data_IF_201281266723
#
_entry.id   IF_201281266723
#
_cell.length_a   1.000
_cell.length_b   1.000
_cell.length_c   1.000
_cell.angle_alpha   90.00
_cell.angle_beta   90.00
_cell.angle_gamma   90.00
#
_symmetry.space_group_name_H-M   'P 1'
#
loop_
_entity.id
_entity.type
_entity.pdbx_description
1 polymer ?
#
# COMPACT_ATOMS: atom_id res chain seq x y z
N UNK A 1 -9.83 2.72 12.97
CA UNK A 1 -11.10 2.03 12.73
C UNK A 1 -11.21 0.83 13.12
N UNK A 2 -10.64 0.27 12.35
CA UNK A 2 -10.47 -1.49 12.84
C UNK A 2 -10.32 -1.87 13.87
N UNK A 3 -8.90 -1.09 14.62
CA UNK A 3 -8.64 -1.55 16.27
C UNK A 3 -9.38 -0.82 17.37
N UNK A 4 -10.75 0.26 16.37
CA UNK A 4 -11.06 0.81 17.46
C UNK A 4 -12.51 -0.20 17.86
N UNK A 5 -12.58 -1.27 16.53
CA UNK A 5 -13.87 -1.72 16.32
C UNK A 5 -13.87 -3.11 17.03
N UNK A 6 -12.67 -3.30 17.00
CA UNK A 6 -11.83 -4.68 18.03
C UNK A 6 -12.00 -4.90 19.22
N UNK A 7 -10.83 -3.55 19.23
CA UNK A 7 -10.90 -2.97 21.34
C UNK A 7 -12.50 -2.80 22.06
N UNK A 8 -13.80 -2.37 21.31
CA UNK A 8 -14.91 -2.64 21.51
C UNK A 8 -15.37 -3.96 21.78
N UNK A 9 -15.06 -4.60 20.95
CA UNK A 9 -15.44 -6.35 21.18
C UNK A 9 -14.25 -6.91 21.98
N UNK A 10 -13.01 -7.40 22.28
CA UNK A 10 -11.73 -7.98 22.62
C UNK A 10 -11.34 -7.40 23.85
N UNK A 11 -11.40 -6.40 24.02
CA UNK A 11 -10.36 -5.88 25.01
C UNK A 11 -8.96 -5.70 24.50
N UNK A 12 -8.91 -5.17 23.25
CA UNK A 12 -7.73 -5.34 22.84
C UNK A 12 -7.21 -3.95 23.22
N UNK A 13 -5.94 -3.78 23.56
CA UNK A 13 -4.74 -2.47 24.03
C UNK A 13 -3.66 -2.76 22.72
N UNK A 14 -3.07 -1.30 23.15
CA UNK A 14 -1.88 -1.40 22.33
C UNK A 14 -0.63 -2.33 21.93
N UNK A 15 -0.61 -2.57 23.27
CA UNK A 15 0.26 -3.65 23.56
C UNK A 15 0.04 -5.30 23.15
N UNK A 16 -0.94 -4.88 22.35
CA UNK A 16 -1.16 -6.59 21.76
C UNK A 16 -0.86 -6.50 20.33
N UNK A 17 -0.47 -5.21 19.82
CA UNK A 17 0.37 -4.90 18.56
C UNK A 17 1.58 -5.72 18.11
N UNK A 18 1.86 -6.52 17.39
CA UNK A 18 3.08 -7.23 17.29
C UNK A 18 3.88 -6.04 16.83
N UNK A 19 5.27 -5.96 17.20
CA UNK A 19 6.39 -4.67 16.76
C UNK A 19 7.10 -5.22 15.81
N UNK A 20 7.19 -4.73 14.96
CA UNK A 20 8.27 -5.01 13.96
C UNK A 20 9.24 -5.86 13.58
N UNK A 21 10.32 -5.24 14.65
CA UNK A 21 11.52 -6.04 15.31
C UNK A 21 11.12 -7.50 15.42
N UNK A 22 9.59 -7.80 16.16
CA UNK A 22 9.40 -9.06 16.83
C UNK A 22 9.19 -10.31 15.61
N UNK A 23 8.25 -8.92 14.59
CA UNK A 23 7.83 -9.81 13.11
C UNK A 23 9.51 -10.54 12.94
N UNK A 24 10.28 -9.38 12.55
CA UNK A 24 11.49 -10.16 11.61
C UNK A 24 12.17 -10.95 12.32
N UNK A 25 12.39 -10.99 13.72
CA UNK A 25 13.56 -12.19 14.52
C UNK A 25 12.57 -13.31 14.00
N UNK A 26 11.60 -13.00 13.81
CA UNK A 26 10.40 -14.91 14.09
C UNK A 26 10.40 -14.95 13.00
N UNK A 27 10.05 -14.34 11.86
CA UNK A 27 10.56 -15.10 10.36
C UNK A 27 11.90 -15.61 10.28
N UNK A 28 12.95 -14.54 10.65
CA UNK A 28 14.64 -15.00 10.26
C UNK A 28 14.40 -16.38 11.17
N UNK A 29 14.23 -16.41 12.27
CA UNK A 29 14.42 -17.74 12.80
C UNK A 29 13.71 -18.80 12.25
N UNK A 30 12.66 -18.82 11.59
CA UNK A 30 11.74 -19.75 10.97
C UNK A 30 12.67 -20.09 9.74
N UNK A 31 13.04 -19.23 8.64
CA UNK A 31 13.52 -19.09 7.79
C UNK A 31 15.30 -19.88 8.28
N UNK A 32 15.72 -19.93 9.26
CA UNK A 32 17.06 -20.48 9.87
C UNK A 32 16.64 -22.23 10.22
N UNK A 33 15.33 -22.03 10.62
CA UNK A 33 15.20 -23.67 10.84
C UNK A 33 14.56 -24.81 9.71
N UNK A 34 14.17 -23.98 9.07
CA UNK A 34 13.97 -24.55 7.29
C UNK A 34 15.02 -24.66 6.39
N UNK A 35 16.48 -24.25 6.92
CA UNK A 35 17.54 -24.39 6.55
C UNK A 35 17.03 -23.74 5.06
N UNK A 36 17.13 -22.46 4.78
CA UNK A 36 16.51 -21.68 3.55
C UNK A 36 17.99 -20.83 3.12
N UNK A 37 18.47 -20.72 2.23
CA UNK A 37 18.95 -19.89 1.23
C UNK A 37 18.66 -18.29 0.87
N UNK A 38 19.17 -17.72 1.47
CA UNK A 38 19.03 -16.06 0.55
C UNK A 38 20.21 -15.16 0.70
N UNK A 39 20.71 -14.49 -0.11
CA UNK A 39 21.34 -13.45 -0.92
C UNK A 39 21.46 -12.54 0.42
N UNK A 40 20.13 -11.88 0.98
CA UNK A 40 20.42 -11.01 1.66
C UNK A 40 19.06 -11.09 2.48
N UNK A 41 19.48 -11.19 4.02
CA UNK A 41 18.63 -11.51 4.82
C UNK A 41 17.43 -10.64 5.03
N UNK A 42 17.40 -9.02 5.19
CA UNK A 42 16.68 -8.26 4.83
C UNK A 42 15.47 -8.19 4.12
N UNK A 43 15.79 -8.36 2.77
CA UNK A 43 15.10 -8.63 1.41
C UNK A 43 14.21 -9.81 1.83
N UNK A 44 14.95 -11.05 2.47
CA UNK A 44 14.16 -12.37 2.41
C UNK A 44 13.05 -12.51 3.41
N UNK A 45 13.53 -11.68 4.67
CA UNK A 45 12.85 -11.75 5.64
C UNK A 45 11.48 -10.48 5.37
N UNK A 46 11.99 -9.83 4.46
CA UNK A 46 11.04 -8.23 4.17
C UNK A 46 10.16 -8.96 3.27
N UNK A 47 10.40 -10.03 1.71
CA UNK A 47 9.60 -10.73 1.16
C UNK A 47 8.46 -11.01 1.72
N UNK A 48 9.15 -12.11 2.60
CA UNK A 48 8.07 -12.92 3.48
C UNK A 48 6.81 -12.48 4.30
N UNK A 49 7.05 -11.36 4.89
CA UNK A 49 6.50 -10.55 5.85
C UNK A 49 5.46 -9.77 4.48
N UNK A 50 5.74 -10.04 3.79
CA UNK A 50 4.83 -9.02 2.32
C UNK A 50 4.06 -9.70 2.18
N UNK A 51 4.76 -11.36 1.64
CA UNK A 51 3.58 -12.43 1.37
C UNK A 51 2.69 -12.60 2.72
N UNK A 52 3.05 -12.87 3.53
CA UNK A 52 1.89 -13.14 4.78
C UNK A 52 0.85 -12.02 4.77
N UNK A 53 1.36 -10.76 4.34
CA UNK A 53 0.42 -9.38 4.37
C UNK A 53 -0.81 -9.72 3.28
N UNK A 54 0.11 -10.07 1.79
CA UNK A 54 -0.85 -10.85 0.98
C UNK A 54 -1.88 -11.41 1.18
N UNK A 55 -1.22 -12.51 1.70
CA UNK A 55 -2.44 -13.79 2.42
C UNK A 55 -3.39 -13.32 2.81
N UNK A 56 -3.40 -12.77 3.58
CA UNK A 56 -3.99 -12.55 4.95
C UNK A 56 -5.07 -10.80 4.27
N UNK A 57 -4.77 -10.03 3.08
CA UNK A 57 -5.35 -9.22 2.48
C UNK A 57 -6.18 -9.23 1.82
N UNK A 58 -5.92 -10.90 0.74
CA UNK A 58 -6.57 -11.04 -0.05
C UNK A 58 -7.54 -12.18 0.11
N UNK A 59 -7.41 -12.94 1.37
CA UNK A 59 -8.17 -14.24 2.11
C UNK A 59 -8.03 -15.59 1.66
N UNK A 60 -7.16 -15.77 0.88
CA UNK A 60 -6.24 -16.35 -0.31
C UNK A 60 -6.36 -17.81 0.83
N UNK A 61 -6.64 -19.02 0.02
CA UNK A 61 -6.44 -20.36 1.06
C UNK A 61 -4.84 -20.67 1.13
N UNK A 62 -4.39 -20.56 2.03
CA UNK A 62 -2.94 -21.06 2.58
C UNK A 62 -2.42 -21.93 1.70
N UNK A 63 -3.37 -22.83 1.49
CA UNK A 63 -2.57 -23.96 0.83
C UNK A 63 -2.74 -24.33 -0.73
N UNK A 64 -3.26 -23.26 -1.10
CA UNK A 64 -3.02 -23.24 -2.84
C UNK A 64 -1.92 -21.86 -2.90
N UNK A 65 -1.67 -20.88 -1.89
CA UNK A 65 -0.63 -19.94 -2.00
C UNK A 65 0.64 -20.27 -2.91
N UNK A 66 1.54 -20.01 -3.89
CA UNK A 66 2.46 -20.48 -4.41
C UNK A 66 2.99 -18.74 -4.03
N UNK A 67 4.16 -19.41 -3.02
CA UNK A 67 5.22 -17.96 -2.78
C UNK A 67 5.70 -17.93 -3.96
N UNK A 68 6.44 -16.73 -4.22
CA UNK A 68 7.21 -16.34 -4.98
C UNK A 68 8.63 -16.47 -4.42
N UNK A 69 8.73 -15.44 -3.12
CA UNK A 69 10.62 -15.37 -2.35
C UNK A 69 11.09 -16.65 -1.30
N UNK A 70 10.28 -17.83 -1.11
CA UNK A 70 10.60 -18.73 -0.53
C UNK A 70 9.92 -20.07 -1.46
N UNK A 71 10.28 -21.47 -1.29
CA UNK A 71 9.77 -22.89 -1.53
C UNK A 71 8.53 -22.54 -1.06
N UNK A 72 7.12 -22.72 -1.98
CA UNK A 72 5.86 -22.99 -1.25
C UNK A 72 5.69 -24.08 -0.18
N UNK A 73 6.17 -25.07 0.25
CA UNK A 73 6.05 -25.75 1.18
C UNK A 73 6.41 -25.19 2.28
N UNK A 74 7.99 -24.36 2.58
CA UNK A 74 8.01 -23.77 3.12
C UNK A 74 7.36 -22.81 3.76
N UNK A 75 6.72 -21.62 3.21
CA UNK A 75 6.28 -20.83 2.65
C UNK A 75 4.71 -21.03 3.61
N UNK A 76 4.16 -21.97 3.38
CA UNK A 76 3.06 -22.76 4.21
C UNK A 76 3.09 -23.33 5.81
N UNK A 77 4.36 -23.46 5.91
CA UNK A 77 4.75 -24.39 7.34
C UNK A 77 4.71 -23.04 8.08
N UNK A 78 6.06 -21.79 7.81
CA UNK A 78 6.22 -20.30 8.34
C UNK A 78 5.21 -18.98 8.57
N UNK A 79 3.65 -19.30 7.49
CA UNK A 79 2.53 -18.72 7.56
C UNK A 79 1.91 -19.36 8.93
N UNK A 80 1.61 -20.77 8.75
CA UNK A 80 0.98 -21.31 10.51
C UNK A 80 1.67 -21.16 11.42
N UNK A 81 2.84 -21.39 11.47
CA UNK A 81 3.86 -21.12 12.58
C UNK A 81 4.03 -19.43 13.27
N UNK A 82 3.76 -18.56 12.02
CA UNK A 82 3.47 -17.19 12.25
C UNK A 82 2.08 -17.12 13.45
N UNK A 83 1.30 -17.50 12.13
CA UNK A 83 -0.34 -17.21 12.75
C UNK A 83 -0.15 -18.03 14.49
N UNK A 84 0.30 -19.48 14.89
CA UNK A 84 0.28 -19.97 15.87
C UNK A 84 1.47 -19.03 16.94
N UNK A 85 2.35 -18.30 16.52
CA UNK A 85 3.05 -17.35 17.33
C UNK A 85 2.26 -16.42 17.94
N UNK A 86 1.49 -15.49 17.02
CA UNK A 86 0.61 -14.35 17.46
C UNK A 86 -0.57 -14.92 18.26
N UNK A 87 -1.54 -15.73 18.07
CA UNK A 87 -2.63 -16.73 19.04
C UNK A 87 -2.11 -16.90 20.21
N UNK A 88 -0.67 -17.12 20.61
CA UNK A 88 0.15 -18.06 21.87
C UNK A 88 0.57 -16.55 22.17
N UNK A 89 0.81 -15.39 21.82
CA UNK A 89 1.50 -14.26 22.75
C UNK A 89 0.24 -13.55 22.65
N UNK A 90 -0.52 -13.60 22.48
CA UNK A 90 -2.06 -12.36 22.19
C UNK A 90 -2.06 -11.23 21.70
N UNK A 91 -1.10 -11.52 20.53
CA UNK A 91 -0.53 -10.56 19.37
C UNK A 91 -1.48 -10.46 18.22
N UNK A 92 -1.59 -9.21 17.71
CA UNK A 92 -2.40 -9.27 16.73
C UNK A 92 -1.36 -8.22 15.51
N UNK A 93 -1.20 -8.76 14.15
CA UNK A 93 -0.69 -7.66 12.97
C UNK A 93 -1.62 -7.03 12.84
N UNK A 94 -1.26 -5.88 12.19
CA UNK A 94 -2.10 -4.93 11.31
C UNK A 94 -3.05 -5.56 9.94
N UNK A 95 -2.59 -7.17 9.67
CA UNK A 95 -3.36 -7.72 9.03
C UNK A 95 -4.82 -8.43 9.59
N UNK A 96 -4.53 -8.87 10.27
CA UNK A 96 -5.40 -9.65 11.92
C UNK A 96 -6.52 -8.58 12.28
N UNK A 97 -5.92 -7.21 12.51
CA UNK A 97 -7.16 -6.04 12.39
C UNK A 97 -8.23 -5.85 11.98
N UNK A 98 -7.70 -6.26 10.25
CA UNK A 98 -8.76 -6.41 9.34
C UNK A 98 -9.36 -7.30 9.22
N UNK A 99 -8.96 -8.65 9.47
CA UNK A 99 -9.50 -10.14 9.13
C UNK A 99 -10.57 -10.22 10.14
N UNK A 100 -9.63 -10.13 11.51
CA UNK A 100 -10.84 -10.20 12.69
C UNK A 100 -11.95 -8.99 12.74
N UNK A 101 -11.67 -8.19 12.57
CA UNK A 101 -12.71 -6.85 12.32
C UNK A 101 -13.57 -7.63 11.04
N UNK A 102 -13.03 -7.58 10.24
CA UNK A 102 -14.05 -8.20 9.22
C UNK A 102 -15.20 -9.19 9.69
N UNK A 103 -14.42 -10.41 10.68
CA UNK A 103 -15.35 -11.74 11.16
C UNK A 103 -15.99 -11.35 12.43
N UNK A 104 -15.54 -10.45 12.90
CA UNK A 104 -17.03 -9.64 13.79
C UNK A 104 -18.28 -8.95 13.63
N UNK A 105 -17.94 -8.33 12.45
CA UNK A 105 -18.86 -7.59 12.12
C UNK A 105 -19.66 -8.36 11.39
N UNK A 106 -19.11 -9.88 10.53
CA UNK A 106 -19.80 -10.55 9.95
C UNK A 106 -21.05 -11.34 10.70
N UNK A 107 -20.10 -12.26 11.90
CA UNK A 107 -21.00 -12.80 12.62
C UNK A 107 -21.53 -12.11 13.80
N UNK A 108 -21.30 -10.77 14.72
CA UNK A 108 -22.04 -10.56 15.41
C UNK A 108 -22.85 -9.64 15.14
N UNK A 109 -24.19 -9.52 14.51
CA UNK A 109 -25.36 -8.42 14.29
C UNK A 109 -25.37 -7.23 15.16
N UNK A 110 -25.13 -7.07 16.31
CA UNK A 110 -25.58 -6.11 17.55
C UNK A 110 -23.95 -5.41 17.29
N UNK A 111 -22.97 -5.78 17.09
CA UNK A 111 -21.54 -4.96 16.97
C UNK A 111 -21.62 -4.04 15.30
N UNK A 112 -22.08 -4.77 14.13
CA UNK A 112 -22.33 -4.56 12.97
C UNK A 112 -23.40 -3.49 13.04
N UNK A 113 -24.74 -3.83 13.23
CA UNK A 113 -25.05 -2.29 13.49
C UNK A 113 -25.31 -1.20 14.20
N UNK A 114 -24.77 -1.64 15.43
CA UNK A 114 -23.89 -0.57 16.12
C UNK A 114 -23.21 0.60 15.31
N UNK A 115 -22.19 -0.23 14.78
CA UNK A 115 -21.03 0.44 14.28
C UNK A 115 -21.31 1.62 12.59
N UNK A 116 -22.61 0.53 11.64
CA UNK A 116 -23.18 1.28 10.88
C UNK A 116 -23.79 2.45 11.08
N UNK A 117 -24.42 2.56 12.36
CA UNK A 117 -25.00 3.16 13.01
C UNK A 117 -24.25 4.62 13.74
N UNK A 118 -23.11 4.32 14.21
CA UNK A 118 -22.40 5.65 14.05
C UNK A 118 -21.18 6.39 13.05
N UNK A 119 -21.81 5.47 11.89
CA UNK A 119 -20.42 5.96 10.51
C UNK A 119 -21.60 6.08 9.25
N UNK A 120 -22.73 7.12 9.77
CA UNK A 120 -23.50 7.38 9.16
C UNK A 120 -22.84 7.66 7.48
N UNK A 121 -21.27 8.17 7.45
CA UNK A 121 -21.28 8.88 6.15
C UNK A 121 -19.37 8.53 6.59
N UNK A 122 -19.17 7.46 5.70
CA UNK A 122 -17.84 6.77 4.98
C UNK A 122 -16.98 7.46 3.94
N UNK A 123 -15.94 8.50 4.59
CA UNK A 123 -15.15 8.84 2.98
C UNK A 123 -13.38 7.94 3.26
N UNK A 124 -13.59 7.88 1.90
CA UNK A 124 -11.72 7.57 2.05
C UNK A 124 -11.00 7.70 1.07
N UNK A 125 -9.89 8.12 1.76
CA UNK A 125 -8.76 8.83 0.80
C UNK A 125 -8.03 7.31 0.00
N UNK A 126 -7.07 8.01 -1.14
CA UNK A 126 -6.41 6.80 -1.40
C UNK A 126 -6.71 5.51 -1.99
N UNK A 127 -8.05 5.21 -2.45
CA UNK A 127 -9.00 4.39 -2.79
C UNK A 127 -8.08 3.14 -3.51
N UNK A 128 -7.15 3.63 -4.44
CA UNK A 128 -6.41 2.71 -5.16
C UNK A 128 -5.65 2.17 -4.49
N UNK A 129 -5.71 2.22 -3.27
CA UNK A 129 -4.44 1.49 -2.57
C UNK A 129 -5.41 0.34 -1.50
N UNK A 130 -6.31 -0.12 -1.53
CA UNK A 130 -7.13 -0.61 -0.26
C UNK A 130 -6.98 -1.83 -0.78
N UNK A 131 -6.80 -2.99 0.31
CA UNK A 131 -7.19 -4.06 -0.35
C UNK A 131 -8.70 -4.73 -0.26
N UNK A 132 -8.53 -6.14 -0.50
CA UNK A 132 -10.23 -6.70 -0.73
C UNK A 132 -10.82 -6.87 0.84
N UNK A 133 -9.88 -7.28 2.01
CA UNK A 133 -9.91 -7.38 3.17
C UNK A 133 -10.73 -6.07 3.66
N UNK A 134 -10.48 -4.71 3.67
CA UNK A 134 -10.20 -3.65 3.71
C UNK A 134 -11.51 -2.78 3.22
N UNK A 135 -11.97 -3.57 1.97
CA UNK A 135 -13.23 -3.48 0.78
C UNK A 135 -14.00 -4.17 2.04
N UNK A 136 -14.15 -5.21 2.08
CA UNK A 136 -14.91 -5.99 2.97
C UNK A 136 -15.91 -5.81 4.11
N UNK A 137 -14.62 -4.60 5.08
CA UNK A 137 -15.22 -3.96 5.84
C UNK A 137 -15.57 -3.06 5.80
N UNK A 138 -15.35 -2.02 4.43
CA UNK A 138 -16.33 -0.57 3.96
C UNK A 138 -17.24 -1.14 3.73
N UNK A 139 -17.48 -2.19 3.20
CA UNK A 139 -18.91 -2.75 2.58
C UNK A 139 -19.94 -3.09 3.84
N UNK A 140 -19.61 -3.55 4.41
CA UNK A 140 -20.62 -4.43 5.54
C UNK A 140 -20.35 -2.70 6.24
N UNK A 141 -19.52 -1.80 6.88
CA UNK A 141 -20.30 -0.48 7.55
C UNK A 141 -21.16 0.43 6.53
N UNK A 142 -20.87 0.88 5.62
CA UNK A 142 -21.94 1.34 4.11
C UNK A 142 -23.35 0.85 3.85
N UNK A 143 -23.39 -0.36 4.39
CA UNK A 143 -24.46 -1.08 3.81
C UNK A 143 -25.63 -0.51 4.44
N UNK A 144 -25.59 -0.09 5.43
CA UNK A 144 -27.05 0.31 5.68
C UNK A 144 -27.41 1.88 5.13
N UNK A 145 -26.56 2.97 5.55
CA UNK A 145 -26.63 4.59 4.83
C UNK A 145 -26.44 4.48 3.58
N UNK A 146 -25.35 3.69 2.73
CA UNK A 146 -25.06 3.80 1.42
C UNK A 146 -24.09 5.35 1.30
N UNK A 147 -23.55 6.24 2.30
CA UNK A 147 -22.94 7.38 2.12
C UNK A 147 -21.47 7.09 2.01
N UNK A 148 -21.08 6.61 0.88
CA UNK A 148 -19.54 6.13 1.16
C UNK A 148 -19.41 7.01 -0.29
N UNK A 149 -18.09 7.56 0.20
CA UNK A 149 -17.30 8.79 -0.74
C UNK A 149 -15.97 8.09 -0.56
N UNK A 150 -14.94 7.61 -1.82
CA UNK A 150 -14.06 7.18 -2.22
C UNK A 150 -13.40 8.73 -3.06
N UNK A 151 -11.86 8.49 -2.83
CA UNK A 151 -11.11 9.50 -3.32
C UNK A 151 -10.13 8.46 -4.29
N UNK A 152 -9.46 8.51 -5.35
CA UNK A 152 -8.52 7.80 -5.35
C UNK A 152 -7.86 8.25 -7.00
N UNK A 153 -6.98 7.82 -7.10
CA UNK A 153 -6.28 7.79 -8.52
C UNK A 153 -5.86 6.14 -9.21
N UNK A 154 -6.12 5.81 -10.06
CA UNK A 154 -5.99 4.30 -10.43
C UNK A 154 -4.30 4.57 -10.97
N UNK A 155 -4.24 5.55 -11.48
CA UNK A 155 -2.51 5.62 -12.10
C UNK A 155 -1.40 5.57 -10.76
N UNK A 156 -1.82 6.01 -9.82
CA UNK A 156 -0.98 6.17 -8.39
C UNK A 156 -0.73 4.30 -7.63
N UNK A 157 -1.72 3.83 -8.45
CA UNK A 157 -1.96 2.43 -7.52
C UNK A 157 -0.57 1.81 -8.15
N UNK A 158 0.64 1.89 -6.64
CA UNK A 158 1.95 1.07 -7.04
C UNK A 158 2.40 0.46 -5.56
N UNK A 159 1.42 0.03 -4.81
CA UNK A 159 1.36 -1.20 -3.50
C UNK A 159 0.50 -2.31 -3.90
N UNK A 160 0.92 -2.69 -5.60
CA UNK A 160 0.40 -4.25 -5.42
C UNK A 160 1.49 -4.93 -5.03
N UNK A 161 2.41 -4.72 -4.48
CA UNK A 161 3.03 -5.66 -3.64
C UNK A 161 2.93 -5.98 -2.11
N UNK A 162 2.03 -5.13 -1.84
CA UNK A 162 1.48 -4.98 -0.48
C UNK A 162 -0.22 -5.49 -0.59
N UNK A 163 -0.56 -6.31 -1.67
CA UNK A 163 -2.04 -6.69 -1.81
C UNK A 163 -3.45 -5.86 -1.96
N UNK A 164 -2.92 -4.43 -2.71
CA UNK A 164 -3.35 -3.31 -3.06
C UNK A 164 -4.20 -3.99 -3.88
N UNK A 165 -5.78 -4.04 -4.79
CA UNK A 165 -6.52 -4.35 -5.19
C UNK A 165 -7.10 -3.11 -6.24
N UNK A 166 -6.49 -2.61 -7.23
CA UNK A 166 -7.12 -1.16 -7.81
C UNK A 166 -7.95 -1.95 -8.58
N UNK A 167 -8.36 -2.97 -9.13
CA UNK A 167 -9.35 -3.42 -10.09
C UNK A 167 -10.81 -3.32 -8.56
N UNK A 168 -10.71 -2.98 -7.52
CA UNK A 168 -12.16 -2.23 -6.63
C UNK A 168 -12.32 -1.08 -7.02
N UNK A 169 -11.19 -0.35 -7.09
CA UNK A 169 -11.77 1.24 -8.10
C UNK A 169 -12.10 0.87 -9.07
N UNK A 170 -11.44 0.46 -10.28
CA UNK A 170 -12.13 0.13 -11.42
C UNK A 170 -13.30 -0.51 -11.63
N UNK A 171 -13.76 -0.85 -10.54
CA UNK A 171 -14.94 -1.77 -10.56
C UNK A 171 -15.94 -1.27 -9.59
N UNK A 172 -15.76 -0.36 -9.22
CA UNK A 172 -16.33 0.34 -8.11
C UNK A 172 -17.88 0.26 -8.54
N UNK A 173 -18.46 0.58 -9.93
CA UNK A 173 -20.17 0.65 -10.34
C UNK A 173 -20.54 -0.57 -10.10
N UNK A 174 -19.58 -1.79 -10.37
CA UNK A 174 -20.44 -3.27 -10.43
C UNK A 174 -20.48 -3.44 -9.04
N UNK A 175 -20.64 -2.38 -7.98
CA UNK A 175 -20.23 -3.41 -6.49
C UNK A 175 -21.69 -1.97 -6.08
N UNK A 176 -21.61 -0.53 -6.76
CA UNK A 176 -22.53 0.42 -6.21
C UNK A 176 -22.57 0.88 -7.66
N UNK A 177 -24.00 0.49 -8.10
CA UNK A 177 -24.58 0.54 -9.68
C UNK A 177 -24.68 2.28 -9.90
N UNK A 178 -25.46 2.93 -8.48
CA UNK A 178 -25.80 3.90 -8.71
C UNK A 178 -24.83 4.90 -8.04
N UNK A 179 -23.53 4.57 -7.92
CA UNK A 179 -22.49 5.74 -7.90
C UNK A 179 -22.54 6.79 -9.12
N UNK A 180 -22.04 7.93 -8.36
CA UNK A 180 -21.81 8.95 -9.46
C UNK A 180 -20.01 8.99 -9.18
N UNK A 181 -19.33 8.87 -10.30
CA UNK A 181 -18.19 9.10 -10.61
C UNK A 181 -17.69 10.93 -10.99
N UNK A 182 -16.76 11.48 -10.09
CA UNK A 182 -16.63 12.91 -10.89
C UNK A 182 -15.19 13.04 -11.28
N UNK A 183 -14.93 13.49 -12.14
CA UNK A 183 -13.54 13.10 -12.49
C UNK A 183 -12.92 14.52 -12.77
N UNK A 184 -11.64 14.80 -11.70
CA UNK A 184 -10.95 15.99 -11.45
C UNK A 184 -9.71 16.14 -12.35
N UNK A 185 -9.61 16.30 -13.36
CA UNK A 185 -8.79 16.81 -14.49
C UNK A 185 -7.93 17.68 -14.52
N UNK A 186 -8.33 18.77 -13.51
CA UNK A 186 -7.31 19.86 -13.38
C UNK A 186 -6.03 19.56 -12.58
N UNK A 187 -4.56 19.85 -13.22
CA UNK A 187 -4.01 19.68 -11.73
C UNK A 187 -3.45 20.76 -11.33
N UNK A 188 -3.33 21.64 -10.14
CA UNK A 188 -3.07 22.80 -10.00
C UNK A 188 -1.99 22.55 -9.09
N UNK A 189 -1.07 21.77 -9.08
CA UNK A 189 0.54 21.51 -8.51
C UNK A 189 1.30 21.33 -9.37
N UNK A 190 1.63 21.55 -10.86
CA UNK A 190 2.23 20.77 -11.75
C UNK A 190 2.53 21.84 -12.69
N UNK A 191 3.41 21.65 -13.25
CA UNK A 191 4.05 22.95 -14.92
C UNK A 191 3.46 21.91 -15.94
N UNK A 192 2.90 22.57 -16.69
CA UNK A 192 2.57 21.82 -18.05
C UNK A 192 3.55 20.59 -18.71
N UNK A 193 4.81 21.11 -18.53
CA UNK A 193 5.70 19.71 -19.05
C UNK A 193 5.85 18.65 -18.32
N UNK A 194 5.63 18.70 -16.60
CA UNK A 194 5.55 17.75 -16.02
C UNK A 194 4.25 16.99 -16.10
N UNK A 195 3.14 17.67 -16.26
CA UNK A 195 1.50 17.46 -15.96
C UNK A 195 1.97 16.03 -17.99
N UNK A 196 2.30 17.02 -18.98
CA UNK A 196 2.57 16.03 -20.08
C UNK A 196 3.28 15.16 -20.37
N UNK A 197 4.36 14.87 -19.61
CA UNK A 197 5.61 13.94 -19.32
C UNK A 197 4.92 12.63 -18.79
N UNK A 198 4.04 13.33 -17.21
CA UNK A 198 3.37 11.83 -16.41
C UNK A 198 2.47 11.26 -17.27
N UNK A 199 1.63 12.40 -17.49
CA UNK A 199 0.36 11.66 -18.55
C UNK A 199 0.55 10.58 -19.74
N UNK A 200 2.12 10.81 -20.18
CA UNK A 200 2.24 10.27 -21.04
C UNK A 200 3.22 8.50 -20.87
N UNK A 201 3.69 8.65 -19.22
CA UNK A 201 3.66 7.44 -18.63
C UNK A 201 2.31 6.63 -18.42
N UNK A 202 1.59 7.58 -17.74
CA UNK A 202 0.36 6.49 -17.31
C UNK A 202 -0.47 6.02 -18.32
N UNK A 203 -0.52 6.79 -19.72
CA UNK A 203 -0.93 6.22 -20.73
C UNK A 203 -0.34 5.07 -21.04
N UNK A 204 0.61 4.57 -20.67
CA UNK A 204 1.10 2.86 -20.86
C UNK A 204 0.71 2.28 -20.17
N UNK A 205 -0.64 2.10 -18.99
CA UNK A 205 -1.30 1.50 -18.71
C UNK A 205 -2.44 1.15 -18.93
N UNK A 206 -2.36 -0.17 -19.40
CA UNK A 206 -4.14 -0.70 -20.09
C UNK A 206 -4.84 -0.91 -19.29
N UNK A 207 -5.03 -1.01 -18.08
CA UNK A 207 -6.23 -0.55 -17.47
C UNK A 207 -6.88 0.50 -16.22
N UNK A 208 -6.79 1.80 -16.78
CA UNK A 208 -7.13 2.65 -16.05
C UNK A 208 -8.61 3.76 -16.55
N UNK A 209 -8.78 4.35 -16.19
CA UNK A 209 -9.93 5.31 -16.47
C UNK A 209 -9.08 6.22 -16.99
N UNK A 210 -10.07 6.58 -18.23
CA UNK A 210 -9.91 7.52 -19.19
C UNK A 210 -10.25 9.09 -18.53
N UNK A 211 -8.99 9.56 -18.23
CA UNK A 211 -8.31 10.74 -17.71
C UNK A 211 -8.00 11.92 -18.49
N UNK A 212 -8.67 13.11 -19.18
CA UNK A 212 -7.70 14.29 -20.07
C UNK A 212 -7.01 15.49 -19.22
N UNK A 213 -6.42 14.64 -18.42
CA UNK A 213 -5.20 15.64 -17.41
C UNK A 213 -5.27 17.05 -17.86
N UNK A 214 -5.02 18.41 -17.40
CA UNK A 214 -4.57 19.51 -18.08
C UNK A 214 -4.21 20.01 -16.79
N UNK A 215 -3.47 21.20 -17.04
CA UNK A 215 -2.86 22.38 -16.58
C UNK A 215 -3.34 23.80 -16.35
N UNK A 216 -3.41 24.52 -15.63
CA UNK A 216 -3.53 26.23 -15.51
C UNK A 216 -2.01 26.59 -15.02
N UNK A 217 -1.29 25.89 -14.66
CA UNK A 217 -0.15 26.48 -14.49
C UNK A 217 0.76 27.27 -15.56
N UNK A 218 1.84 27.48 -15.50
CA UNK A 218 3.14 27.93 -16.45
C UNK A 218 3.65 26.31 -17.35
N UNK A 219 4.25 26.78 -18.32
CA UNK A 219 5.10 25.35 -19.39
C UNK A 219 5.65 25.04 -18.27
N UNK A 220 6.35 25.77 -18.17
CA UNK A 220 7.59 25.36 -16.69
C UNK A 220 8.69 24.91 -18.11
N UNK A 221 9.86 24.38 -16.88
CA UNK A 221 11.09 24.01 -17.47
C UNK A 221 10.75 22.42 -18.71
N UNK A 222 11.46 21.94 -19.37
CA UNK A 222 11.23 20.67 -19.98
C UNK A 222 12.26 19.60 -19.05
N UNK A 223 11.44 18.69 -18.83
CA UNK A 223 11.52 17.32 -18.55
C UNK A 223 12.96 16.63 -18.88
N UNK A 224 13.52 16.71 -18.28
CA UNK A 224 15.31 16.06 -18.69
C UNK A 224 15.57 14.54 -18.78
N UNK A 225 15.78 13.86 -19.35
CA UNK A 225 16.17 12.77 -19.11
C UNK A 225 17.79 12.29 -19.10
N UNK A 226 18.59 11.62 -18.25
CA UNK A 226 20.20 11.75 -18.55
C UNK A 226 20.57 10.07 -18.40
N UNK A 227 21.34 9.77 -18.86
CA UNK A 227 22.08 8.59 -18.70
C UNK A 227 23.41 8.54 -18.84
N UNK A 228 24.24 7.70 -17.59
CA UNK A 228 25.43 7.52 -17.22
C UNK A 228 25.86 6.09 -17.60
N UNK A 229 27.57 6.24 -17.60
CA UNK A 229 28.30 4.82 -18.14
C UNK A 229 28.86 4.04 -16.16
N UNK A 230 28.47 5.17 -15.53
CA UNK A 230 28.70 4.99 -14.27
C UNK A 230 28.08 5.62 -13.17
N UNK A 231 27.74 5.16 -11.88
CA UNK A 231 27.21 5.85 -10.40
C UNK A 231 27.90 6.57 -10.11
N UNK A 232 29.00 6.81 -10.18
CA UNK A 232 30.14 7.84 -10.12
C UNK A 232 29.76 9.23 -10.88
N UNK A 233 29.35 8.84 -12.43
CA UNK A 233 29.41 10.01 -13.26
C UNK A 233 27.72 10.69 -12.40
N UNK A 234 26.98 9.73 -12.68
CA UNK A 234 25.50 10.41 -11.80
C UNK A 234 25.73 10.94 -10.88
N UNK A 235 26.31 10.56 -9.94
CA UNK A 235 26.39 10.98 -8.27
C UNK A 235 27.52 12.62 -8.30
N UNK A 236 28.41 12.49 -9.29
CA UNK A 236 29.20 13.63 -10.08
C UNK A 236 27.68 14.58 -10.48
N UNK A 237 27.24 14.63 -11.51
CA UNK A 237 26.16 15.26 -12.16
C UNK A 237 24.98 15.80 -11.17
N UNK A 238 24.75 14.62 -10.30
CA UNK A 238 23.62 15.19 -8.85
C UNK A 238 23.89 16.09 -8.33
N UNK A 239 25.13 15.68 -7.84
CA UNK A 239 25.93 17.20 -6.91
C UNK A 239 26.32 18.03 -7.52
N UNK A 240 26.39 18.40 -8.91
CA UNK A 240 26.60 19.25 -9.44
C UNK A 240 25.06 20.46 -9.87
N UNK A 241 24.23 19.54 -9.97
CA UNK A 241 22.82 19.84 -10.50
C UNK A 241 22.02 20.63 -9.39
N UNK A 242 22.38 19.55 -7.79
CA UNK A 242 21.74 20.35 -6.96
C UNK A 242 22.35 21.79 -6.40
N UNK A 243 24.02 21.54 -6.61
CA UNK A 243 24.41 23.14 -6.50
C UNK A 243 23.92 24.07 -7.40
N UNK A 244 24.15 24.01 -8.65
CA UNK A 244 23.58 24.96 -9.63
C UNK A 244 22.08 25.25 -9.37
N UNK A 245 21.18 24.34 -8.68
CA UNK A 245 19.74 24.98 -8.55
C UNK A 245 20.09 25.89 -6.62
N UNK A 246 20.47 25.26 -6.14
CA UNK A 246 20.92 26.47 -4.96
C UNK A 246 21.19 27.83 -5.24
N UNK A 247 22.10 27.92 -5.92
CA UNK A 247 23.34 28.80 -6.42
C UNK A 247 21.96 29.72 -7.02
N UNK A 248 21.21 29.11 -8.02
CA UNK A 248 20.27 29.84 -8.62
C UNK A 248 18.93 30.61 -7.63
N UNK A 249 18.98 30.50 -6.43
CA UNK A 249 18.18 30.93 -5.01
C UNK A 249 17.29 29.64 -5.03
N UNK A 250 17.25 28.49 -5.43
CA UNK A 250 15.85 27.14 -4.88
C UNK A 250 16.30 26.91 -3.86
N UNK A 251 15.39 27.01 -2.98
CA UNK A 251 15.92 26.21 -1.44
C UNK A 251 15.99 25.09 -1.44
N UNK A 252 16.93 24.21 -0.72
CA UNK A 252 17.02 22.68 -0.02
C UNK A 252 15.84 22.11 -0.44
N UNK A 253 15.45 22.63 0.91
CA UNK A 253 14.08 22.06 1.06
C UNK A 253 13.12 21.82 0.02
N UNK A 254 13.05 22.66 -0.97
CA UNK A 254 12.26 22.20 -2.53
C UNK A 254 12.96 21.74 -3.33
N UNK A 255 13.98 20.80 -3.09
CA UNK A 255 14.90 19.67 -3.79
C UNK A 255 14.56 18.31 -3.71
N UNK A 256 14.20 17.79 -3.93
CA UNK A 256 14.36 15.87 -3.75
C UNK A 256 14.92 15.11 -4.63
N UNK A 257 15.32 14.31 -4.43
CA UNK A 257 16.11 13.25 -4.95
C UNK A 257 15.12 11.87 -4.52
N UNK A 258 14.53 11.24 -5.32
CA UNK A 258 14.06 10.03 -5.24
C UNK A 258 14.89 8.76 -6.21
N UNK A 259 14.48 7.42 -5.14
CA UNK A 259 15.21 6.36 -5.38
C UNK A 259 14.37 5.48 -5.93
N UNK A 260 14.45 4.08 -6.58
CA UNK A 260 13.70 2.79 -6.48
C UNK A 260 13.35 2.50 -5.01
N UNK A 261 14.63 1.98 -4.66
CA UNK A 261 15.00 1.59 -3.35
C UNK A 261 15.60 2.73 -2.06
N UNK A 262 15.51 2.24 -0.43
CA UNK A 262 16.02 2.89 0.09
C UNK A 262 17.96 2.67 0.09
N UNK A 263 18.11 1.62 -0.11
CA UNK A 263 19.58 1.11 -0.54
C UNK A 263 20.38 1.97 -1.84
N UNK A 264 19.74 2.21 -2.88
CA UNK A 264 20.09 2.99 -3.95
C UNK A 264 20.03 4.42 -3.05
N UNK A 265 18.78 4.96 -2.61
CA UNK A 265 19.07 5.99 -1.90
C UNK A 265 20.11 6.61 -1.19
N UNK A 266 20.94 5.31 -0.22
CA UNK A 266 21.83 5.49 0.65
C UNK A 266 23.34 5.77 -0.15
N UNK A 267 22.77 5.33 -1.55
CA UNK A 267 24.56 5.46 -2.53
C UNK A 267 24.89 6.79 -2.90
N UNK A 268 23.38 7.52 -2.80
CA UNK A 268 23.35 9.18 -3.31
C UNK A 268 23.97 9.78 -2.02
N UNK A 269 23.87 9.47 -0.87
CA UNK A 269 24.24 9.67 0.41
C UNK A 269 25.84 10.14 0.62
#
# INVERSE_FOLDING_TARGET
VFFTILKAAYNYSAHCIIKPQVQHEFVKDQMCRLELEYDDEKEAVAGVLSEISCVKGEAVNIDEYESRCIPPQSFRIMYRAYDDMLVRKHLIDFDDMIVQCRELLMQREDYRRAWQNKYKYILIDEFQDINKAQFDVVRILADEYRNLFVVGDDDQSIYGFRGSAPQIMLDFNKYYSDAVRIDMCINYRSTGNVVLASRAVAEENEHRYYKDITTNNAQGDSVSIYEFNSLNDEKAFLVSEIRRLIDAGIAADDIAVLSRTNVIGKMYM
#
